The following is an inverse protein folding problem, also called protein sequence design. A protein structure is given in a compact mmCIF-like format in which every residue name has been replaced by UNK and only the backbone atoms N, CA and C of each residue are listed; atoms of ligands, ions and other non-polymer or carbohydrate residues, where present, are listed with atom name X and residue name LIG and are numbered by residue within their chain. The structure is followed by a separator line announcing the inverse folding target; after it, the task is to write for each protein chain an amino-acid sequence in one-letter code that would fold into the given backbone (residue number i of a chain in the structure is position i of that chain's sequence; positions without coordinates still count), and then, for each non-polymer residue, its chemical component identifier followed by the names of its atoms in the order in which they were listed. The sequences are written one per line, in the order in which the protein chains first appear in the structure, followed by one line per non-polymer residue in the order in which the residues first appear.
data_IF_825356328919
#
_entry.id   IF_825356328919
#
_cell.length_a   1.000
_cell.length_b   1.000
_cell.length_c   1.000
_cell.angle_alpha   90.00
_cell.angle_beta   90.00
_cell.angle_gamma   90.00
#
_symmetry.space_group_name_H-M   'P 1'
#
loop_
_entity.id
_entity.type
_entity.pdbx_description
1 polymer ?
#
# COMPACT_ATOMS: atom_id res chain seq x y z
N UNK A 1 -11.89 9.70 11.22
CA UNK A 1 -11.42 9.06 10.41
C UNK A 1 -12.83 8.62 9.01
N UNK A 2 -12.19 8.30 7.76
CA UNK A 2 -13.47 8.39 6.80
C UNK A 2 -13.11 6.71 6.13
N UNK A 3 -14.05 5.92 6.41
CA UNK A 3 -13.89 4.65 5.24
C UNK A 3 -14.98 4.47 4.43
N UNK A 4 -14.72 3.84 3.38
CA UNK A 4 -15.68 3.52 2.11
C UNK A 4 -15.42 2.01 1.58
N UNK A 5 -16.51 1.39 2.05
CA UNK A 5 -16.89 0.28 1.31
C UNK A 5 -17.54 -0.34 0.20
N UNK A 6 -17.53 -0.76 -0.77
CA UNK A 6 -17.92 -1.29 -1.98
C UNK A 6 -17.32 -2.10 -2.51
N UNK A 7 -18.36 -3.44 -3.38
CA UNK A 7 -17.69 -3.99 -4.54
C UNK A 7 -17.32 -3.78 -5.55
N UNK A 8 -16.38 -4.04 -6.19
CA UNK A 8 -15.42 -3.34 -7.48
C UNK A 8 -15.47 -4.51 -8.84
N UNK A 9 -16.00 -4.53 -9.79
CA UNK A 9 -15.07 -4.58 -11.21
C UNK A 9 -14.34 -3.94 -11.49
N UNK A 10 -13.05 -5.00 -11.59
CA UNK A 10 -11.70 -4.03 -12.00
C UNK A 10 -11.76 -4.94 -13.90
N UNK A 11 -12.68 -4.18 -14.76
CA UNK A 11 -12.83 -5.05 -15.82
C UNK A 11 -12.44 -3.27 -16.85
N UNK A 12 -11.31 -3.90 -18.26
CA UNK A 12 -11.16 -2.68 -18.85
C UNK A 12 -11.12 -3.38 -20.65
N UNK A 13 -12.11 -4.22 -20.40
CA UNK A 13 -12.39 -4.72 -21.68
C UNK A 13 -13.41 -3.80 -22.68
N UNK A 14 -13.83 -3.10 -22.26
CA UNK A 14 -14.07 -1.55 -22.69
C UNK A 14 -13.94 0.12 -22.12
N UNK A 15 -14.04 1.18 -22.94
CA UNK A 15 -13.39 2.15 -22.06
C UNK A 15 -14.75 2.94 -21.18
N UNK A 16 -15.74 2.25 -21.41
CA UNK A 16 -17.16 2.18 -20.52
C UNK A 16 -16.68 1.20 -18.96
N UNK A 17 -16.05 0.18 -19.23
CA UNK A 17 -15.54 -0.59 -17.91
C UNK A 17 -14.40 0.21 -17.32
N UNK A 18 -13.24 0.56 -18.01
CA UNK A 18 -12.08 1.21 -17.59
C UNK A 18 -12.64 2.61 -16.55
N UNK A 19 -13.30 3.37 -17.09
CA UNK A 19 -14.24 4.44 -16.79
C UNK A 19 -14.75 4.32 -15.45
N UNK A 20 -15.69 3.32 -15.46
CA UNK A 20 -16.34 2.95 -14.18
C UNK A 20 -15.34 2.39 -13.00
N UNK A 21 -14.59 1.70 -12.98
CA UNK A 21 -13.48 1.43 -12.02
C UNK A 21 -12.92 2.80 -11.36
N UNK A 22 -12.02 3.15 -12.74
CA UNK A 22 -11.49 4.48 -12.04
C UNK A 22 -12.20 5.77 -11.53
N UNK A 23 -13.29 5.67 -12.35
CA UNK A 23 -14.66 6.75 -11.50
C UNK A 23 -14.98 6.48 -9.91
N UNK A 24 -14.65 4.72 -10.00
CA UNK A 24 -15.05 4.08 -8.51
C UNK A 24 -13.93 4.64 -7.73
N UNK A 25 -12.93 4.88 -8.28
CA UNK A 25 -11.64 4.71 -7.43
C UNK A 25 -11.98 6.34 -6.71
N UNK A 26 -12.12 7.21 -7.65
CA UNK A 26 -11.58 8.82 -7.77
C UNK A 26 -12.85 9.04 -6.91
N UNK A 27 -14.28 8.29 -6.70
CA UNK A 27 -15.06 8.97 -5.85
C UNK A 27 -15.20 8.55 -4.66
N UNK A 28 -14.44 6.78 -3.95
CA UNK A 28 -14.24 6.29 -3.05
C UNK A 28 -12.91 7.33 -2.13
N UNK A 29 -11.97 7.92 -3.06
CA UNK A 29 -11.31 8.66 -2.00
C UNK A 29 -11.58 10.11 -1.72
N UNK A 30 -12.11 11.01 -2.63
CA UNK A 30 -12.23 12.61 -2.59
C UNK A 30 -13.85 12.36 -1.98
N UNK A 31 -14.54 11.79 -2.87
CA UNK A 31 -15.68 11.93 -2.17
C UNK A 31 -16.46 11.13 -0.89
N UNK A 32 -15.46 9.84 -0.66
CA UNK A 32 -16.81 9.38 0.23
C UNK A 32 -15.21 9.78 1.46
N UNK A 33 -13.77 9.48 1.14
CA UNK A 33 -12.90 9.96 2.11
C UNK A 33 -12.30 11.06 2.56
N UNK A 34 -12.81 11.96 1.55
CA UNK A 34 -12.42 13.00 2.04
C UNK A 34 -11.00 14.22 1.96
N UNK A 35 -10.22 13.20 0.88
CA UNK A 35 -8.69 13.56 0.27
C UNK A 35 -8.98 14.75 -0.99
N UNK A 36 -7.67 14.97 -0.99
CA UNK A 36 -8.03 16.68 -1.74
C UNK A 36 -7.45 16.24 -3.00
N UNK A 37 -8.20 16.63 -4.27
CA UNK A 37 -7.57 16.34 -5.56
C UNK A 37 -6.80 17.37 -5.80
N UNK A 38 -5.58 17.71 -6.25
CA UNK A 38 -4.95 18.68 -6.84
C UNK A 38 -5.10 19.54 -8.01
N UNK A 39 -4.79 20.86 -8.14
CA UNK A 39 -5.56 21.44 -9.55
C UNK A 39 -4.29 21.61 -10.94
N UNK A 40 -3.57 20.29 -10.50
CA UNK A 40 -2.76 19.94 -11.70
C UNK A 40 -2.81 19.74 -13.15
N UNK A 41 -2.23 20.27 -14.10
CA UNK A 41 -2.39 20.65 -15.46
C UNK A 41 -2.25 18.66 -15.89
N UNK A 42 -3.32 18.43 -17.05
CA UNK A 42 -3.23 16.62 -17.11
C UNK A 42 -3.36 15.65 -16.69
N UNK A 43 -3.78 16.15 -15.56
CA UNK A 43 -5.09 15.01 -15.16
C UNK A 43 -6.08 14.79 -15.92
N UNK A 44 -6.59 13.12 -15.15
CA UNK A 44 -7.94 12.77 -16.21
C UNK A 44 -8.90 13.94 -15.42
N UNK A 45 -9.95 13.51 -16.80
CA UNK A 45 -11.61 14.50 -16.25
C UNK A 45 -12.24 14.08 -15.22
N UNK A 46 -13.03 14.69 -14.39
CA UNK A 46 -14.28 13.87 -13.72
C UNK A 46 -15.43 14.38 -13.98
N UNK A 47 -16.04 13.16 -14.37
CA UNK A 47 -15.85 11.71 -14.54
C UNK A 47 -14.91 11.51 -15.22
N UNK A 48 -13.90 10.68 -15.20
CA UNK A 48 -12.98 9.50 -16.32
C UNK A 48 -13.74 9.63 -17.54
N UNK A 49 -13.36 10.34 -18.75
CA UNK A 49 -13.66 9.91 -20.07
C UNK A 49 -12.51 9.47 -20.91
N UNK A 50 -11.72 9.14 -19.99
CA UNK A 50 -10.06 8.50 -20.76
C UNK A 50 -10.20 7.26 -21.92
N UNK A 51 -10.05 6.81 -22.45
CA UNK A 51 -9.80 5.66 -23.67
C UNK A 51 -9.11 4.70 -22.61
N UNK A 52 -9.56 3.44 -22.80
CA UNK A 52 -8.92 2.15 -21.94
C UNK A 52 -7.50 1.68 -22.44
N UNK A 53 -6.67 1.41 -22.36
CA UNK A 53 -5.09 0.91 -22.53
C UNK A 53 -5.61 -0.17 -24.09
N UNK A 54 -4.61 -0.01 -24.77
CA UNK A 54 -5.20 -0.44 -25.78
C UNK A 54 -3.66 -1.89 -25.83
N UNK A 55 -3.15 -1.58 -25.29
CA UNK A 55 -1.57 -2.67 -24.90
C UNK A 55 -1.49 -2.73 -23.79
N UNK A 56 -0.17 -3.48 -23.07
CA UNK A 56 0.17 -3.34 -21.99
C UNK A 56 1.04 -2.89 -21.38
N UNK A 57 1.28 -2.74 -20.10
CA UNK A 57 2.48 -2.30 -19.59
C UNK A 57 2.45 -0.60 -20.47
N UNK A 58 0.61 0.47 -19.93
CA UNK A 58 0.14 1.21 -20.88
C UNK A 58 -0.21 2.21 -19.63
N UNK A 59 -0.22 3.37 -19.68
CA UNK A 59 -0.66 4.63 -18.41
C UNK A 59 -1.92 4.95 -19.44
N UNK A 60 -2.92 4.83 -19.06
CA UNK A 60 -3.93 5.84 -19.71
C UNK A 60 -4.26 7.18 -19.03
N UNK A 61 -3.96 7.42 -17.89
CA UNK A 61 -3.90 9.01 -17.10
C UNK A 61 -3.53 8.82 -15.67
N UNK A 62 -3.65 10.10 -14.73
CA UNK A 62 -3.49 9.79 -13.47
C UNK A 62 -4.55 10.76 -12.63
N UNK A 63 -4.58 10.64 -11.25
CA UNK A 63 -5.16 11.95 -10.94
C UNK A 63 -3.57 12.30 -10.20
N UNK A 64 -3.50 13.34 -9.19
CA UNK A 64 -2.94 13.73 -8.18
C UNK A 64 -3.40 13.91 -6.98
N UNK A 65 -3.71 13.38 -5.91
CA UNK A 65 -3.93 13.85 -4.12
C UNK A 65 -2.76 14.58 -3.28
N UNK A 66 -3.20 14.92 -2.41
CA UNK A 66 -2.83 15.67 -1.14
C UNK A 66 -3.56 15.29 0.02
N UNK A 67 -2.99 15.50 0.95
CA UNK A 67 -3.07 14.79 2.38
C UNK A 67 -4.17 16.18 2.72
N UNK A 68 -5.17 15.88 3.76
CA UNK A 68 -5.26 17.72 4.13
C UNK A 68 -5.35 17.16 5.78
N UNK A 69 -4.52 16.64 6.74
CA UNK A 69 -4.17 16.48 7.64
C UNK A 69 -3.50 17.85 8.43
N UNK A 70 -3.77 17.70 9.75
CA UNK A 70 -2.77 19.00 10.45
C UNK A 70 -1.11 19.16 9.99
N UNK A 71 -0.45 17.82 9.69
CA UNK A 71 0.77 18.22 9.21
C UNK A 71 1.28 18.31 7.83
N UNK A 72 -0.15 18.57 6.99
CA UNK A 72 0.14 18.99 5.69
C UNK A 72 1.06 20.25 5.24
N UNK A 73 0.82 21.23 6.16
CA UNK A 73 1.80 22.39 5.91
C UNK A 73 3.22 22.27 6.44
N UNK A 74 3.72 21.55 7.13
CA UNK A 74 4.68 20.95 7.33
C UNK A 74 5.69 19.91 7.18
N UNK A 75 5.17 18.74 6.98
CA UNK A 75 5.20 17.73 5.51
C UNK A 75 4.21 17.44 4.84
N UNK A 76 3.97 18.22 3.63
CA UNK A 76 3.13 17.88 2.71
C UNK A 76 3.53 16.39 2.07
N UNK A 77 2.13 15.91 2.35
CA UNK A 77 2.19 14.43 1.09
C UNK A 77 1.55 14.71 0.13
N UNK A 78 2.12 14.57 -1.04
CA UNK A 78 1.69 14.34 -2.49
C UNK A 78 1.40 13.10 -2.98
N UNK A 79 0.36 12.79 -3.70
CA UNK A 79 0.71 11.31 -4.66
C UNK A 79 -0.04 11.59 -5.70
N UNK A 80 0.44 11.38 -6.95
CA UNK A 80 0.31 11.12 -8.41
C UNK A 80 -0.34 9.29 -8.04
N UNK A 81 -1.50 9.32 -8.34
CA UNK A 81 -2.20 7.61 -8.81
C UNK A 81 -2.37 7.26 -10.54
N UNK A 82 -1.59 6.54 -11.11
CA UNK A 82 -2.05 6.48 -12.29
C UNK A 82 -2.09 5.14 -12.43
N UNK A 83 -3.28 5.34 -13.61
CA UNK A 83 -4.17 3.98 -13.82
C UNK A 83 -3.60 3.53 -15.38
N UNK A 84 -3.84 2.48 -15.52
CA UNK A 84 -3.80 1.93 -16.91
C UNK A 84 -3.34 0.28 -16.68
N UNK A 85 -2.82 0.02 -17.34
CA UNK A 85 -2.97 -1.86 -17.83
C UNK A 85 -1.46 -3.13 -17.29
N UNK A 86 -1.44 -3.58 -16.70
CA UNK A 86 -0.42 -4.23 -16.52
C UNK A 86 -0.13 -5.13 -17.36
N UNK A 87 1.55 -5.47 -17.05
CA UNK A 87 2.40 -6.26 -18.19
C UNK A 87 1.68 -7.77 -19.16
N UNK A 88 0.55 -8.01 -18.58
CA UNK A 88 0.07 -9.14 -19.07
C UNK A 88 -0.45 -8.87 -20.33
N UNK A 89 -1.35 -7.15 -20.94
CA UNK A 89 -1.96 -6.79 -21.78
C UNK A 89 -3.11 -6.04 -21.65
N UNK A 90 -3.68 -5.10 -22.96
CA UNK A 90 -4.62 -3.87 -22.44
C UNK A 90 -5.49 -4.39 -21.42
N UNK A 91 -5.88 -5.95 -21.60
CA UNK A 91 -6.80 -6.20 -20.47
C UNK A 91 -7.09 -6.28 -18.80
N UNK A 92 -5.48 -6.02 -18.65
CA UNK A 92 -5.39 -6.19 -17.20
C UNK A 92 -4.85 -5.04 -16.23
N UNK A 93 -6.36 -4.62 -15.40
CA UNK A 93 -6.26 -3.49 -14.69
C UNK A 93 -4.75 -3.44 -14.37
N UNK A 94 -4.32 -1.62 -14.10
CA UNK A 94 -3.24 -1.94 -13.53
C UNK A 94 -3.23 -0.10 -13.17
N UNK A 95 -2.45 -0.14 -11.40
CA UNK A 95 -2.46 1.19 -10.93
C UNK A 95 -0.91 1.17 -10.99
N UNK A 96 -0.52 2.63 -10.69
CA UNK A 96 1.03 2.95 -9.75
C UNK A 96 0.79 4.09 -9.16
N UNK A 97 1.88 3.76 -7.97
CA UNK A 97 1.55 5.61 -7.07
C UNK A 97 3.12 6.23 -7.02
N UNK A 98 3.18 7.01 -7.18
CA UNK A 98 4.30 7.87 -6.75
C UNK A 98 4.02 9.07 -6.24
N UNK A 99 5.06 8.89 -4.76
CA UNK A 99 4.97 10.08 -3.63
C UNK A 99 6.36 11.06 -3.91
N UNK A 100 5.97 12.04 -3.08
CA UNK A 100 6.62 13.52 -2.71
C UNK A 100 5.73 14.32 -1.97
N UNK A 101 6.50 15.57 -1.68
CA UNK A 101 6.17 16.70 -0.67
C UNK A 101 5.63 17.68 -1.77
N UNK A 102 5.18 17.77 -2.86
CA UNK A 102 5.05 18.86 -3.64
C UNK A 102 4.13 17.69 -4.79
N UNK A 103 3.70 18.56 -5.79
CA UNK A 103 3.87 18.86 -6.96
C UNK A 103 4.01 20.41 -7.87
N UNK A 104 4.37 20.17 -9.08
CA UNK A 104 4.85 21.26 -9.60
C UNK A 104 3.81 21.64 -10.69
N UNK A 105 2.59 21.14 -10.75
CA UNK A 105 1.05 22.03 -11.29
C UNK A 105 1.03 21.35 -12.89
N UNK A 106 1.93 20.37 -13.28
CA UNK A 106 1.94 19.72 -14.35
C UNK A 106 2.13 18.60 -14.04
N UNK A 107 1.36 18.03 -13.57
CA UNK A 107 1.19 16.52 -13.05
C UNK A 107 2.91 15.33 -12.58
N UNK A 108 3.87 16.45 -12.01
CA UNK A 108 4.47 15.99 -11.61
C UNK A 108 4.98 16.47 -10.12
N UNK A 109 4.95 15.20 -10.23
CA UNK A 109 5.31 15.47 -7.89
C UNK A 109 6.42 15.51 -7.52
N UNK A 110 6.93 17.03 -7.05
CA UNK A 110 8.54 17.41 -6.65
C UNK A 110 8.81 17.00 -5.31
N UNK A 111 10.43 17.08 -5.29
CA UNK A 111 10.89 16.10 -3.96
C UNK A 111 10.72 15.18 -3.68
N UNK A 112 10.59 14.19 -4.89
CA UNK A 112 10.43 12.35 -5.10
C UNK A 112 12.14 12.18 -5.19
N UNK A 113 12.58 12.37 -3.81
CA UNK A 113 13.88 11.30 -3.85
C UNK A 113 14.32 10.09 -3.96
N UNK A 114 13.51 9.98 -5.03
CA UNK A 114 12.98 8.08 -5.30
C UNK A 114 12.69 7.73 -6.81
N UNK A 115 14.09 7.41 -7.31
CA UNK A 115 13.88 6.95 -8.83
C UNK A 115 13.89 5.39 -8.41
N UNK A 116 12.69 4.73 -7.95
CA UNK A 116 12.78 3.27 -8.17
C UNK A 116 12.37 2.88 -9.45
N UNK A 117 13.43 2.69 -10.39
CA UNK A 117 13.39 2.23 -11.47
C UNK A 117 13.29 0.67 -11.19
N UNK A 118 11.68 0.00 -11.38
CA UNK A 118 11.27 -1.33 -11.08
C UNK A 118 11.83 -1.81 -12.59
N UNK A 119 12.53 -2.41 -12.61
CA UNK A 119 13.40 -3.20 -13.76
C UNK A 119 12.51 -4.25 -14.24
N UNK A 120 11.32 -3.75 -14.08
CA UNK A 120 10.00 -4.36 -15.68
C UNK A 120 9.91 -3.63 -16.96
N UNK A 121 10.94 -3.61 -17.83
CA UNK A 121 10.41 -3.14 -19.01
C UNK A 121 9.01 -2.72 -19.09
N UNK A 122 9.32 -1.56 -19.51
CA UNK A 122 7.67 -1.02 -20.56
C UNK A 122 6.93 0.51 -19.79
N UNK A 123 7.66 1.10 -19.03
CA UNK A 123 7.01 2.53 -18.72
C UNK A 123 7.62 3.44 -18.05
N UNK A 124 7.89 4.64 -18.30
CA UNK A 124 8.27 6.06 -17.94
C UNK A 124 9.82 5.75 -16.79
N UNK A 125 10.40 6.35 -17.04
CA UNK A 125 11.48 7.32 -16.74
C UNK A 125 11.35 7.82 -14.90
N UNK A 126 10.18 7.83 -14.66
CA UNK A 126 9.37 8.22 -13.04
C UNK A 126 9.06 7.39 -12.34
N UNK A 127 9.96 6.90 -11.08
CA UNK A 127 9.86 6.44 -9.82
C UNK A 127 8.23 6.22 -9.48
N UNK A 128 7.77 4.74 -9.75
CA UNK A 128 6.31 4.24 -9.31
C UNK A 128 6.35 3.09 -8.66
N UNK A 129 5.56 2.92 -7.45
CA UNK A 129 5.35 1.83 -6.70
C UNK A 129 4.07 1.16 -7.56
N UNK A 130 4.75 0.31 -8.14
CA UNK A 130 2.95 -0.58 -8.85
C UNK A 130 1.96 -1.09 -7.44
N UNK A 131 0.87 -1.49 -8.34
CA UNK A 131 -0.24 -1.95 -7.41
C UNK A 131 -0.63 -2.99 -8.35
N UNK A 132 -0.02 -4.42 -8.11
CA UNK A 132 -1.40 -5.25 -9.44
C UNK A 132 -0.52 -5.15 -10.50
N UNK A 133 0.57 -4.84 -10.50
CA UNK A 133 1.92 -5.12 -11.59
C UNK A 133 2.44 -5.98 -11.72
N UNK A 134 2.89 -6.72 -12.82
CA UNK A 134 4.22 -7.97 -12.96
C UNK A 134 4.13 -9.04 -12.97
N UNK A 135 3.63 -10.04 -14.19
CA UNK A 135 3.73 -11.30 -14.85
C UNK A 135 2.68 -11.89 -15.41
N UNK A 136 1.67 -11.84 -15.10
CA UNK A 136 0.43 -12.49 -15.39
C UNK A 136 -0.86 -11.91 -14.48
N UNK A 137 -1.88 -11.87 -15.23
CA UNK A 137 -3.49 -12.06 -15.26
C UNK A 137 -4.04 -11.44 -13.53
N UNK A 138 -4.07 -10.70 -13.28
CA UNK A 138 -5.51 -9.70 -13.24
C UNK A 138 -6.26 -10.11 -13.27
N UNK A 139 -7.06 -10.87 -13.47
CA UNK A 139 -8.20 -11.72 -14.15
C UNK A 139 -9.45 -10.58 -14.31
N UNK A 140 -9.60 -9.86 -15.38
CA UNK A 140 -10.83 -8.97 -15.54
C UNK A 140 -12.32 -9.50 -14.99
N UNK A 141 -12.59 -9.55 -13.57
CA UNK A 141 -13.53 -9.78 -12.70
C UNK A 141 -14.67 -9.09 -13.13
N UNK A 142 -15.70 -9.50 -14.31
CA UNK A 142 -17.08 -9.17 -13.92
C UNK A 142 -17.76 -9.66 -12.81
N UNK A 143 -17.05 -10.81 -11.83
CA UNK A 143 -17.86 -10.98 -10.32
C UNK A 143 -16.91 -9.42 -9.90
N UNK A 144 -18.09 -9.02 -9.01
CA UNK A 144 -17.93 -7.92 -7.81
C UNK A 144 -16.89 -8.52 -6.63
N UNK A 145 -16.35 -7.70 -6.30
CA UNK A 145 -15.02 -8.05 -4.47
C UNK A 145 -15.08 -7.23 -4.00
N UNK A 146 -15.40 -7.55 -2.75
CA UNK A 146 -15.05 -6.73 -2.19
C UNK A 146 -13.68 -5.26 -1.99
N UNK A 147 -13.73 -4.37 -1.67
CA UNK A 147 -13.20 -3.25 -2.02
C UNK A 147 -13.32 -2.23 -0.27
N UNK A 148 -11.76 -1.96 -0.02
CA UNK A 148 -11.67 -0.92 1.40
C UNK A 148 -11.38 0.17 1.05
N UNK A 149 -11.61 1.60 1.10
CA UNK A 149 -10.61 2.62 0.87
C UNK A 149 -10.93 3.36 2.28
N UNK A 150 -9.80 3.99 2.65
CA UNK A 150 -9.90 4.50 4.21
C UNK A 150 -8.93 5.99 4.13
N UNK A 151 -9.31 6.81 4.82
CA UNK A 151 -8.60 8.17 5.04
C UNK A 151 -8.40 8.32 6.48
N UNK A 152 -7.41 8.94 7.13
CA UNK A 152 -7.49 9.57 8.87
C UNK A 152 -6.62 10.66 8.72
N UNK A 153 -7.49 11.86 8.75
CA UNK A 153 -6.63 13.55 8.90
C UNK A 153 -6.30 13.33 10.17
N UNK A 154 -6.36 12.17 11.23
CA UNK A 154 -6.15 12.54 12.19
C UNK A 154 -4.45 11.31 12.46
N UNK A 155 -4.35 10.53 11.86
CA UNK A 155 -3.13 9.66 11.79
C UNK A 155 -2.21 9.68 10.31
N UNK A 156 -2.74 10.74 9.86
CA UNK A 156 -2.08 11.00 8.19
C UNK A 156 -2.16 9.48 7.49
N UNK A 157 -3.39 8.55 7.77
CA UNK A 157 -3.05 7.58 6.63
C UNK A 157 -3.93 7.69 5.65
N UNK A 158 -3.77 7.02 4.74
CA UNK A 158 -4.35 6.67 3.19
C UNK A 158 -4.29 4.97 3.15
N UNK A 159 -5.42 4.51 2.67
CA UNK A 159 -5.27 2.97 2.70
C UNK A 159 -6.36 2.66 1.19
N UNK A 160 -6.15 1.80 0.33
CA UNK A 160 -6.69 1.20 -0.55
C UNK A 160 -6.50 -0.37 -0.68
N UNK A 161 -7.33 -1.02 -0.75
CA UNK A 161 -7.78 -2.71 -0.50
C UNK A 161 -8.49 -2.60 -1.81
N UNK A 162 -8.78 -3.17 -2.76
CA UNK A 162 -9.21 -3.57 -4.05
C UNK A 162 -9.49 -5.32 -4.08
N UNK A 163 -10.80 -5.58 -4.81
CA UNK A 163 -10.98 -7.01 -4.51
C UNK A 163 -10.38 -7.91 -3.53
N UNK A 164 -10.42 -7.43 -2.73
CA UNK A 164 -10.03 -8.50 -1.72
C UNK A 164 -10.89 -9.55 -1.43
N UNK A 165 -9.91 -10.45 -1.26
CA UNK A 165 -10.71 -11.94 -1.46
C UNK A 165 -10.53 -12.77 -2.67
N UNK A 166 -10.40 -12.11 -3.94
CA UNK A 166 -10.53 -12.72 -5.16
C UNK A 166 -9.24 -13.33 -4.87
N UNK A 167 -9.38 -15.06 -4.70
CA UNK A 167 -8.38 -15.82 -4.71
C UNK A 167 -8.71 -17.58 -4.92
N UNK A 168 -8.45 -18.06 -5.44
CA UNK A 168 -9.09 -19.07 -6.42
C UNK A 168 -8.32 -19.75 -7.50
N UNK A 169 -7.98 -18.60 -8.26
CA UNK A 169 -7.08 -19.03 -9.46
C UNK A 169 -5.29 -18.48 -9.91
N UNK A 170 -4.66 -19.18 -10.31
CA UNK A 170 -3.35 -18.46 -9.84
C UNK A 170 -3.69 -16.83 -11.22
N UNK A 171 -2.82 -15.98 -10.00
CA UNK A 171 -2.50 -14.90 -10.90
C UNK A 171 -3.14 -13.86 -10.57
N UNK A 172 -4.68 -14.04 -10.18
CA UNK A 172 -5.56 -13.21 -9.50
C UNK A 172 -5.35 -12.65 -8.15
N UNK A 173 -5.34 -10.89 -8.05
CA UNK A 173 -4.45 -10.83 -6.76
C UNK A 173 -5.41 -9.25 -6.49
N UNK A 174 -5.73 -8.62 -5.05
CA UNK A 174 -6.15 -7.77 -4.88
C UNK A 174 -5.00 -6.78 -5.61
N UNK A 175 -6.05 -5.30 -5.49
CA UNK A 175 -5.02 -4.29 -5.88
C UNK A 175 -4.92 -3.10 -4.58
N UNK A 176 -3.82 -3.10 -3.95
CA UNK A 176 -3.88 -2.08 -2.82
C UNK A 176 -2.82 -1.00 -2.84
N UNK A 177 -2.55 0.11 -2.41
CA UNK A 177 -1.45 0.49 -1.37
C UNK A 177 -2.04 1.14 -0.22
N UNK A 178 -0.93 1.58 0.65
CA UNK A 178 -1.09 2.14 1.76
C UNK A 178 0.06 3.34 1.80
N UNK A 179 -0.32 4.63 2.31
CA UNK A 179 0.12 5.36 2.70
C UNK A 179 0.04 6.13 3.71
N UNK A 180 1.46 6.07 4.64
CA UNK A 180 0.70 6.69 5.86
C UNK A 180 2.23 7.73 6.56
N UNK A 181 2.24 8.49 7.58
CA UNK A 181 2.87 9.17 8.21
C UNK A 181 3.98 8.06 9.14
N UNK A 182 5.30 8.98 9.03
CA UNK A 182 5.85 8.44 10.42
C UNK A 182 5.15 8.93 11.82
N UNK A 183 5.30 7.96 12.93
CA UNK A 183 5.05 8.23 14.28
C UNK A 183 5.95 7.99 15.61
N UNK A 184 5.61 9.20 16.57
CA UNK A 184 6.58 8.96 17.44
C UNK A 184 6.06 7.75 18.72
N UNK A 185 6.98 7.53 19.24
CA UNK A 185 6.78 6.48 20.81
C UNK A 185 5.33 6.39 21.11
N UNK A 186 4.56 7.56 20.98
CA UNK A 186 3.07 7.14 21.66
C UNK A 186 2.18 6.58 20.45
N UNK A 187 2.83 6.32 19.21
CA UNK A 187 1.77 6.35 17.90
C UNK A 187 1.49 7.47 17.36
N UNK A 188 1.63 8.64 17.56
CA UNK A 188 1.00 9.94 17.22
C UNK A 188 2.12 10.63 15.70
N UNK A 189 1.16 10.77 14.69
CA UNK A 189 1.91 11.29 13.05
C UNK A 189 3.05 12.38 13.52
N UNK A 190 4.45 12.75 12.92
CA UNK A 190 4.93 13.96 13.00
C UNK A 190 5.63 13.95 11.58
N UNK A 191 5.80 15.06 11.64
CA UNK A 191 6.55 15.77 10.43
C UNK A 191 7.99 14.90 9.84
N UNK A 192 8.68 13.81 10.17
CA UNK A 192 10.13 13.35 10.06
C UNK A 192 9.98 12.88 8.99
N UNK A 193 8.93 12.43 8.55
CA UNK A 193 8.82 11.05 7.11
C UNK A 193 7.35 10.67 6.84
N UNK A 194 6.96 10.11 5.87
CA UNK A 194 6.01 9.21 5.72
C UNK A 194 6.70 7.84 4.95
N UNK A 195 5.50 6.94 4.68
CA UNK A 195 5.80 5.79 4.21
C UNK A 195 4.84 5.37 3.05
N UNK A 196 5.44 4.13 2.27
CA UNK A 196 4.07 4.34 1.22
C UNK A 196 4.22 2.13 0.97
N UNK A 197 3.45 1.54 1.19
CA UNK A 197 3.31 0.39 1.16
C UNK A 197 2.53 -0.40 -0.23
N UNK A 198 2.96 -0.84 -1.37
CA UNK A 198 1.98 -1.04 -2.77
C UNK A 198 2.37 -2.69 -2.80
N UNK A 199 1.20 -3.51 -3.13
CA UNK A 199 1.09 -5.07 -2.96
C UNK A 199 1.84 -5.02 -4.93
N UNK A 200 2.37 -6.50 -4.86
CA UNK A 200 2.96 -7.01 -5.77
C UNK A 200 2.66 -8.32 -6.05
N UNK A 201 1.64 -9.18 -6.85
CA UNK A 201 1.64 -10.35 -7.17
C UNK A 201 0.53 -11.22 -5.31
N UNK A 202 -0.70 -12.23 -6.16
CA UNK A 202 -1.65 -12.91 -5.51
C UNK A 202 -0.75 -14.22 -6.15
N UNK A 203 -0.05 -15.05 -5.91
CA UNK A 203 -0.58 -16.83 -6.30
C UNK A 203 -1.40 -17.74 -5.45
N UNK A 204 -1.94 -17.99 -5.80
CA UNK A 204 -3.24 -18.75 -5.38
C UNK A 204 -2.41 -20.17 -4.83
N UNK A 205 -2.74 -20.45 -3.17
CA UNK A 205 -2.03 -21.12 -2.99
C UNK A 205 -2.00 -21.27 -1.43
N UNK A 206 -2.39 -21.84 -0.48
CA UNK A 206 -2.43 -21.76 0.87
C UNK A 206 -0.86 -22.54 1.00
N UNK A 207 -0.21 -22.76 0.38
CA UNK A 207 1.31 -23.11 0.59
C UNK A 207 2.22 -22.65 -0.37
N UNK A 208 2.75 -21.12 -0.26
CA UNK A 208 4.02 -21.18 -0.82
C UNK A 208 5.17 -21.38 -0.30
N UNK A 209 5.66 -22.55 -0.71
CA UNK A 209 6.97 -22.85 -0.15
C UNK A 209 7.86 -22.21 -1.28
N UNK A 210 8.63 -20.98 -0.34
CA UNK A 210 10.28 -20.78 -1.27
C UNK A 210 10.63 -19.38 -2.38
N UNK A 211 9.55 -18.79 -3.18
CA UNK A 211 9.82 -18.24 -4.13
C UNK A 211 9.26 -16.30 -3.48
N UNK A 212 10.18 -15.84 -2.43
CA UNK A 212 10.32 -14.73 -2.77
C UNK A 212 10.02 -13.07 -3.08
N UNK A 213 9.01 -13.60 -3.99
CA UNK A 213 8.58 -11.74 -4.66
C UNK A 213 7.85 -10.88 -4.07
N UNK A 214 9.02 -9.76 -4.26
CA UNK A 214 8.69 -8.78 -3.43
C UNK A 214 7.91 -7.23 -3.12
N UNK A 215 6.85 -7.01 -1.64
CA UNK A 215 6.14 -6.14 -1.72
C UNK A 215 7.15 -5.16 -1.91
N UNK A 216 6.47 -3.65 -2.55
CA UNK A 216 7.35 -2.70 -2.62
C UNK A 216 6.96 -1.79 -1.67
N UNK A 217 7.77 -1.46 -0.77
CA UNK A 217 8.13 -0.76 0.17
C UNK A 217 8.99 1.15 -0.25
N UNK A 218 8.69 2.31 0.26
CA UNK A 218 9.28 2.98 0.27
C UNK A 218 8.99 4.06 1.32
N UNK A 219 9.90 4.75 2.06
CA UNK A 219 9.82 5.50 2.89
C UNK A 219 10.91 6.81 2.87
N UNK A 220 10.28 7.84 3.11
CA UNK A 220 10.69 9.16 3.18
C UNK A 220 11.16 9.73 4.06
N UNK A 221 12.48 10.03 4.64
CA UNK A 221 12.96 10.82 5.43
C UNK A 221 12.85 12.63 5.08
N UNK A 222 11.99 13.14 6.03
CA UNK A 222 12.22 14.62 5.91
C UNK A 222 13.43 15.43 6.00
N UNK A 223 13.46 14.89 7.37
CA UNK A 223 14.94 15.10 7.70
C UNK A 223 16.24 15.44 7.17
N UNK A 224 16.52 14.16 7.02
CA UNK A 224 17.54 14.02 5.46
C UNK A 224 17.37 14.42 3.96
N UNK A 225 16.71 14.79 3.92
CA UNK A 225 15.51 14.29 2.34
C UNK A 225 16.14 13.20 1.96
N UNK A 226 15.88 11.74 2.45
CA UNK A 226 16.75 10.79 2.05
C UNK A 226 15.30 10.26 1.44
N UNK A 227 15.23 9.37 0.52
CA UNK A 227 14.27 7.96 0.37
C UNK A 227 14.91 6.75 0.32
N UNK A 228 14.87 5.65 1.31
CA UNK A 228 14.80 4.50 1.38
C UNK A 228 13.86 3.49 0.84
N UNK A 229 14.11 2.57 -0.02
CA UNK A 229 12.72 1.83 -0.37
C UNK A 229 13.45 0.30 -1.00
N UNK A 230 12.69 -0.84 -0.87
CA UNK A 230 13.50 -2.17 -1.26
C UNK A 230 12.76 -2.34 -2.60
N UNK A 231 13.23 -2.47 -3.44
CA UNK A 231 13.16 -2.89 -4.84
C UNK A 231 13.37 -4.45 -4.86
N UNK A 232 12.27 -5.43 -5.13
CA UNK A 232 12.09 -6.47 -5.03
C UNK A 232 13.10 -7.26 -6.14
N UNK A 233 14.67 -7.29 -6.42
CA UNK A 233 15.40 -8.05 -6.99
C UNK A 233 16.34 -7.12 -8.03
N UNK A 234 16.29 -5.87 -7.70
CA UNK A 234 17.71 -5.15 -8.83
C UNK A 234 18.76 -4.84 -7.86
N UNK A 235 19.96 -5.78 -7.51
CA UNK A 235 21.13 -5.11 -7.13
C UNK A 235 21.42 -3.94 -7.83
N UNK A 236 21.19 -2.50 -6.70
CA UNK A 236 21.50 -1.45 -6.92
C UNK A 236 22.64 -1.03 -6.79
N UNK A 237 23.77 -1.00 -7.39
CA UNK A 237 25.13 -1.15 -6.83
C UNK A 237 25.32 0.18 -5.52
N UNK A 238 24.68 1.29 -5.45
CA UNK A 238 25.01 2.24 -4.51
C UNK A 238 24.29 2.45 -3.05
N UNK A 239 23.39 1.10 -3.04
CA UNK A 239 22.53 0.98 -1.93
C UNK A 239 23.18 -0.19 -1.36
N UNK A 240 24.29 -1.07 -1.93
CA UNK A 240 23.75 -2.48 -1.40
C UNK A 240 25.75 -2.32 -0.93
N UNK A 241 25.41 -1.96 0.40
CA UNK A 241 26.81 -2.69 1.21
C UNK A 241 26.21 -3.15 2.75
N UNK A 242 25.38 -4.04 3.01
CA UNK A 242 25.57 -4.89 4.14
C UNK A 242 24.14 -4.04 5.19
N UNK A 243 23.12 -4.62 5.23
CA UNK A 243 22.75 -4.79 6.78
C UNK A 243 21.28 -3.70 7.22
N UNK A 244 20.80 -2.31 6.19
CA UNK A 244 19.59 -2.11 6.21
C UNK A 244 18.67 -2.44 5.19
N UNK A 245 18.24 -3.85 5.87
CA UNK A 245 16.94 -4.06 5.30
C UNK A 245 16.02 -3.38 5.89
N UNK A 246 15.25 -2.44 5.47
CA UNK A 246 14.11 -1.55 5.78
C UNK A 246 12.75 -2.35 6.12
N UNK A 247 12.81 -2.90 6.88
CA UNK A 247 11.48 -3.74 7.65
C UNK A 247 10.52 -2.49 8.30
N UNK A 248 9.44 -3.33 7.38
CA UNK A 248 8.37 -3.03 8.08
C UNK A 248 8.15 -3.83 9.63
N UNK A 249 8.82 -3.25 10.43
CA UNK A 249 9.17 -3.86 11.28
C UNK A 249 7.97 -4.83 12.36
N UNK A 250 8.34 -5.95 12.31
CA UNK A 250 7.63 -6.96 12.92
C UNK A 250 7.78 -7.00 14.37
N UNK A 251 7.33 -7.06 15.33
CA UNK A 251 7.93 -7.50 16.79
C UNK A 251 9.44 -7.71 17.18
N UNK A 252 10.63 -7.26 17.64
CA UNK A 252 11.86 -7.24 17.92
C UNK A 252 12.02 -8.41 18.45
N UNK A 253 11.26 -8.85 18.21
CA UNK A 253 11.22 -10.43 19.40
C UNK A 253 10.92 -11.51 18.58
N UNK A 254 11.83 -12.80 18.20
CA UNK A 254 11.26 -14.42 18.06
C UNK A 254 10.04 -14.60 18.66
N UNK A 255 8.89 -14.37 18.42
CA UNK A 255 6.99 -14.65 19.41
C UNK A 255 8.10 -16.64 19.48
N UNK A 256 8.56 -16.73 20.46
CA UNK A 256 9.24 -18.08 21.02
C UNK A 256 8.24 -18.66 21.96
N UNK A 257 7.24 -17.58 22.11
CA UNK A 257 5.95 -18.37 22.83
C UNK A 257 4.68 -19.26 21.85
N UNK A 258 4.42 -19.86 22.56
CA UNK A 258 3.44 -20.75 22.08
C UNK A 258 2.58 -20.07 21.63
N UNK A 259 2.08 -19.97 20.38
CA UNK A 259 0.62 -19.54 19.63
C UNK A 259 -0.27 -20.01 20.26
N UNK A 260 -1.49 -19.11 20.72
CA UNK A 260 -2.30 -19.68 21.52
C UNK A 260 -3.24 -20.54 20.55
N UNK A 261 -3.85 -21.41 20.65
CA UNK A 261 -4.63 -22.03 19.78
C UNK A 261 -6.23 -21.04 19.49
N UNK A 262 -6.28 -21.16 18.08
CA UNK A 262 -7.32 -20.91 17.31
C UNK A 262 -8.61 -21.06 18.21
N UNK A 263 -9.41 -19.65 18.47
CA UNK A 263 -10.27 -19.43 19.63
C UNK A 263 -10.61 -19.23 20.17
N UNK A 264 -9.41 -18.43 21.20
CA UNK A 264 -8.94 -18.15 22.46
C UNK A 264 -9.36 -16.35 22.67
N UNK A 265 -8.45 -15.71 21.45
CA UNK A 265 -8.30 -13.87 21.43
C UNK A 265 -7.55 -14.09 20.20
N UNK A 266 -7.76 -13.08 19.12
CA UNK A 266 -7.32 -13.39 17.92
C UNK A 266 -5.83 -12.78 18.54
N UNK A 267 -4.53 -13.07 18.06
CA UNK A 267 -3.72 -12.72 17.82
C UNK A 267 -2.74 -11.42 17.00
N UNK A 268 -3.07 -10.53 17.42
CA UNK A 268 -3.01 -9.01 17.10
C UNK A 268 -1.44 -8.18 17.44
N UNK A 269 -1.11 -8.29 16.51
CA UNK A 269 0.50 -7.49 16.71
C UNK A 269 0.33 -5.83 16.17
N UNK A 270 0.66 -5.23 16.97
CA UNK A 270 1.22 -3.73 15.56
C UNK A 270 2.70 -4.01 15.42
N UNK A 271 2.71 -2.97 14.24
CA UNK A 271 3.47 -3.00 13.19
C UNK A 271 4.26 -1.66 13.88
N UNK A 272 5.81 -2.03 13.98
CA UNK A 272 6.87 -1.10 14.55
C UNK A 272 7.28 -0.71 13.08
N UNK A 273 7.56 0.98 13.67
CA UNK A 273 8.07 1.74 12.07
C UNK A 273 9.67 2.42 13.26
N UNK A 274 10.31 2.08 12.24
CA UNK A 274 11.31 2.87 12.44
C UNK A 274 11.32 4.45 12.03
N UNK A 275 11.56 5.26 12.74
CA UNK A 275 11.83 6.64 12.37
C UNK A 275 13.66 6.48 12.19
N UNK A 276 14.10 6.39 10.92
CA UNK A 276 15.32 7.15 10.18
C UNK A 276 15.70 8.82 10.20
N UNK A 277 15.26 9.36 11.41
CA UNK A 277 15.85 10.91 11.66
C UNK A 277 16.57 10.52 13.29
N UNK A 278 16.42 9.55 14.23
CA UNK A 278 17.74 9.27 14.99
C UNK A 278 19.22 9.50 14.61
N UNK A 279 19.87 10.60 14.36
CA UNK A 279 20.54 11.13 13.85
C UNK A 279 21.86 10.68 15.15
N UNK A 280 21.23 10.65 16.48
CA UNK A 280 22.44 10.49 17.71
C UNK A 280 21.48 9.60 18.76
N UNK A 281 21.84 8.17 18.46
CA UNK A 281 21.07 7.22 19.61
C UNK A 281 20.59 6.13 18.69
N UNK A 282 20.28 5.11 19.37
CA UNK A 282 19.24 4.05 19.24
C UNK A 282 18.23 4.89 18.23
N UNK A 283 17.53 3.81 17.32
CA UNK A 283 16.32 4.41 16.34
C UNK A 283 15.23 4.78 16.91
N UNK A 284 14.91 5.17 17.10
CA UNK A 284 13.83 5.84 17.68
C UNK A 284 12.56 4.34 16.89
N UNK A 285 12.45 3.75 17.69
CA UNK A 285 10.81 2.58 17.40
C UNK A 285 9.86 2.89 17.74
N UNK A 286 9.19 3.73 16.66
CA UNK A 286 7.63 3.73 16.59
C UNK A 286 6.47 2.74 16.86
N UNK A 287 5.48 3.00 17.43
CA UNK A 287 4.87 2.02 17.14
C UNK A 287 3.60 2.57 15.97
N UNK A 288 3.56 2.05 14.96
CA UNK A 288 2.52 2.52 14.05
C UNK A 288 1.11 1.98 14.39
N UNK A 289 -0.11 2.68 14.46
CA UNK A 289 -0.95 2.63 14.50
C UNK A 289 -2.10 2.82 13.34
N UNK A 290 -1.26 2.64 12.23
CA UNK A 290 -1.76 2.30 10.54
C UNK A 290 -1.90 1.32 10.10
N UNK A 291 -1.33 0.18 10.56
CA UNK A 291 -1.27 -1.64 9.94
C UNK A 291 -1.04 -2.14 11.54
N UNK A 292 -1.86 -3.88 11.01
CA UNK A 292 -1.49 -4.35 12.56
C UNK A 292 -1.67 -5.57 11.74
N UNK A 293 -0.69 -6.56 12.02
CA UNK A 293 -0.37 -8.08 11.85
C UNK A 293 -1.19 -8.89 12.83
N UNK A 294 -1.76 -9.84 11.75
CA UNK A 294 -2.53 -10.98 13.17
C UNK A 294 -2.92 -12.27 12.42
N UNK A 295 -3.11 -13.47 12.73
CA UNK A 295 -3.36 -14.67 12.11
C UNK A 295 -4.39 -14.62 11.68
N UNK A 296 -4.63 -14.98 10.23
CA UNK A 296 -5.73 -14.77 9.61
C UNK A 296 -7.04 -16.02 9.65
N UNK A 297 -6.49 -17.34 10.13
CA UNK A 297 -6.95 -18.37 11.30
C UNK A 297 -7.92 -17.83 12.37
N UNK A 298 -7.27 -16.84 13.08
CA UNK A 298 -8.47 -16.40 13.70
C UNK A 298 -9.18 -15.15 13.62
N UNK A 299 -8.74 -14.63 12.51
CA UNK A 299 -9.79 -13.52 12.01
C UNK A 299 -10.11 -13.85 10.67
N UNK A 300 -11.70 -14.15 10.13
CA UNK A 300 -11.60 -13.79 8.98
C UNK A 300 -11.89 -12.40 8.00
N UNK A 301 -11.79 -13.21 6.85
CA UNK A 301 -11.46 -12.10 5.98
C UNK A 301 -12.14 -10.90 6.13
N UNK A 302 -12.45 -9.38 5.97
CA UNK A 302 -13.80 -8.47 6.25
C UNK A 302 -13.88 -8.76 7.33
N UNK A 303 -13.41 -9.28 8.86
CA UNK A 303 -13.88 -8.84 9.85
C UNK A 303 -12.95 -7.82 10.41
N UNK A 304 -13.55 -7.00 11.71
CA UNK A 304 -12.84 -5.98 12.15
C UNK A 304 -12.36 -6.64 13.52
N UNK A 305 -11.35 -5.73 14.19
CA UNK A 305 -11.23 -6.31 15.55
C UNK A 305 -10.11 -4.77 15.87
N UNK A 306 -10.29 -4.70 17.08
CA UNK A 306 -10.18 -3.68 17.65
C UNK A 306 -8.60 -4.21 18.35
N UNK A 307 -7.96 -3.47 18.63
CA UNK A 307 -6.54 -3.38 19.53
C UNK A 307 -6.15 -2.36 20.34
N UNK A 308 -5.76 -2.50 21.81
CA UNK A 308 -4.95 -1.49 22.18
C UNK A 308 -3.75 -1.69 22.77
N UNK A 309 -2.82 -1.06 22.26
CA UNK A 309 -1.81 -1.04 23.08
C UNK A 309 -1.46 -0.58 23.94
N UNK A 310 -1.32 -1.20 25.21
CA UNK A 310 -0.79 -0.71 26.90
C UNK A 310 -0.30 0.80 26.58
N UNK A 311 -1.28 1.34 27.31
CA UNK A 311 -1.43 3.11 27.48
C UNK A 311 -1.27 3.91 26.17
N UNK A 312 -2.12 3.53 25.00
CA UNK A 312 -2.59 3.65 23.57
C UNK A 312 -4.12 4.10 23.55
N UNK A 313 -4.24 4.65 22.51
CA UNK A 313 -5.72 4.79 21.88
C UNK A 313 -6.05 3.66 21.36
N UNK A 314 -7.04 3.13 22.13
CA UNK A 314 -7.64 1.32 21.30
C UNK A 314 -7.88 2.24 19.66
N UNK A 315 -7.63 1.08 18.93
CA UNK A 315 -8.17 1.31 17.39
C UNK A 315 -8.44 -0.59 16.63
N UNK A 316 -9.33 0.09 15.39
CA UNK A 316 -9.98 -0.23 14.65
C UNK A 316 -9.24 -0.88 13.61
N UNK A 317 -9.17 -2.00 13.10
CA UNK A 317 -8.47 -2.42 11.91
C UNK A 317 -9.58 -4.06 11.41
N UNK A 318 -9.62 -3.69 10.07
CA UNK A 318 -10.14 -4.87 9.37
C UNK A 318 -8.66 -5.20 8.81
N UNK A 319 -9.27 -6.99 8.71
CA UNK A 319 -8.57 -7.92 7.82
C UNK A 319 -8.85 -8.14 6.49
N UNK A 320 -7.75 -7.28 6.00
CA UNK A 320 -7.95 -7.01 4.61
C UNK A 320 -6.99 -8.52 3.84
N UNK A 321 -7.12 -9.73 4.32
CA UNK A 321 -6.59 -11.02 3.93
C UNK A 321 -4.79 -10.93 3.82
N UNK A 322 -4.21 -11.73 3.12
CA UNK A 322 -2.91 -11.21 2.50
C UNK A 322 -2.64 -11.21 1.47
N UNK A 323 -2.84 -9.96 1.02
CA UNK A 323 -2.81 -9.35 -0.46
C UNK A 323 -0.88 -8.98 -0.17
N UNK A 324 -0.28 -8.59 0.68
CA UNK A 324 0.63 -7.93 0.20
C UNK A 324 1.97 -8.85 1.16
N UNK A 325 3.31 -9.17 -0.34
CA UNK A 325 4.01 -10.00 -0.25
C UNK A 325 4.43 -10.73 0.62
N UNK A 326 4.70 -11.95 1.41
CA UNK A 326 5.46 -12.38 2.52
C UNK A 326 6.99 -12.14 2.44
N UNK A 327 7.57 -11.16 1.53
CA UNK A 327 8.89 -11.10 1.77
C UNK A 327 9.52 -10.05 2.57
N UNK A 328 8.91 -9.41 3.37
CA UNK A 328 9.04 -8.61 4.55
C UNK A 328 8.99 -10.04 5.61
N UNK A 329 8.59 -10.57 6.17
CA UNK A 329 8.05 -11.92 7.11
C UNK A 329 9.19 -12.98 7.15
N UNK A 330 10.05 -12.72 6.37
CA UNK A 330 11.06 -13.82 6.11
C UNK A 330 11.94 -14.66 7.17
N UNK A 331 11.73 -14.09 8.19
CA UNK A 331 12.22 -14.79 9.48
C UNK A 331 11.40 -16.28 10.10
N UNK A 332 9.71 -16.00 9.58
CA UNK A 332 8.52 -16.64 10.37
C UNK A 332 8.47 -17.68 9.16
N UNK A 333 9.49 -18.11 7.92
CA UNK A 333 9.01 -18.71 7.00
C UNK A 333 9.37 -20.35 7.35
N UNK A 334 9.64 -20.83 8.33
CA UNK A 334 9.98 -22.04 8.92
C UNK A 334 8.20 -22.35 9.19
N UNK A 335 7.69 -21.62 9.91
CA UNK A 335 6.54 -21.90 10.61
C UNK A 335 5.32 -21.79 9.29
N UNK A 336 4.34 -22.58 8.98
CA UNK A 336 2.93 -22.26 8.48
C UNK A 336 2.18 -21.70 9.12
N UNK A 337 2.90 -19.92 9.20
CA UNK A 337 1.59 -18.61 10.01
C UNK A 337 1.58 -18.00 8.59
N UNK A 338 -0.15 -18.69 8.87
CA UNK A 338 -1.57 -18.04 8.59
C UNK A 338 -1.41 -16.64 8.66
N UNK A 339 -0.62 -15.40 8.54
CA UNK A 339 -0.81 -14.23 8.61
C UNK A 339 -1.64 -13.15 7.69
N UNK A 340 -1.85 -12.57 8.43
CA UNK A 340 -2.55 -11.31 7.30
C UNK A 340 -2.32 -10.44 7.91
N UNK A 341 -2.02 -8.86 7.12
CA UNK A 341 -2.26 -7.56 7.39
C UNK A 341 -3.85 -7.29 7.73
N UNK A 342 -4.15 -6.28 8.79
CA UNK A 342 -4.65 -4.98 8.91
C UNK A 342 -4.97 -3.92 8.84
N UNK A 343 -5.59 -3.60 7.77
CA UNK A 343 -5.75 -2.15 7.46
C UNK A 343 -6.39 -1.38 8.35
N UNK A 344 -6.40 0.04 8.75
CA UNK A 344 -6.68 0.83 10.20
C UNK A 344 -7.81 1.26 9.62
N UNK A 345 -9.26 0.99 10.03
CA UNK A 345 -10.54 0.82 9.94
C UNK A 345 -11.54 1.80 10.56
N UNK A 346 -11.32 2.28 12.31
CA UNK A 346 -11.92 2.96 12.80
C UNK A 346 -11.62 3.80 13.61
#
# INVERSE_FOLDING_TARGET
MTTFSTNTTLDQSSNVNFQTWVNLVYNALVTQCGLTQTGDTGQMAVPCVTAAPNAGSQSAGFYIFRFNDTLQATLPIFFKLEFGSGAGGANYPGMAVTLGTGSNGSGTITSAGYSVQSGATGMSTTPRLPCGWGGSVQGQTTTNFPSRFCYNTTQGFCGVAMQIGQGGTANVGPMGFFIFRNVNATGAPVATGFQCVANFYNTAGPTQGGSSTGGYATIFNATTNTVFGSSGGATNPGVNAAGYNYWMNIPPYSVSGTIMNAGTAGQIFPVYQMDPAATTGPPNIGITNAMAIGCINDLAVNSTVTTTILGSTSLTYIQVGVPFGYTSLGAYSSQNLNIGILMLWQ
#
